data_IF_227158153835
#
_entry.id   IF_227158153835
#
_cell.length_a   1.000
_cell.length_b   1.000
_cell.length_c   1.000
_cell.angle_alpha   90.00
_cell.angle_beta   90.00
_cell.angle_gamma   90.00
#
_symmetry.space_group_name_H-M   'P 1'
#
loop_
_entity.id
_entity.type
_entity.pdbx_description
1 polymer ?
#
# COMPACT_ATOMS: atom_id res chain seq x y z
N UNK A 1 31.59 -15.49 1.95
CA UNK A 1 31.63 -15.93 3.04
C UNK A 1 30.54 -15.05 3.55
N UNK A 2 29.24 -15.73 3.15
CA UNK A 2 28.17 -15.65 3.89
C UNK A 2 27.28 -16.27 3.13
N UNK A 3 27.39 -17.12 2.47
CA UNK A 3 26.82 -18.23 0.94
C UNK A 3 25.19 -18.57 1.28
N UNK A 4 24.51 -17.95 2.36
CA UNK A 4 23.25 -18.41 2.48
C UNK A 4 22.25 -17.62 1.70
N UNK A 5 21.30 -17.40 0.71
CA UNK A 5 20.25 -16.90 0.70
C UNK A 5 19.58 -15.88 1.64
N UNK A 6 19.04 -16.43 2.56
CA UNK A 6 18.41 -16.12 3.87
C UNK A 6 19.43 -15.01 4.40
N UNK A 7 20.81 -15.35 4.98
CA UNK A 7 21.52 -14.34 5.59
C UNK A 7 21.48 -12.79 4.52
N UNK A 8 21.99 -13.37 3.31
CA UNK A 8 21.93 -11.92 2.40
C UNK A 8 20.47 -11.09 2.46
N UNK A 9 19.80 -11.53 2.43
CA UNK A 9 18.43 -11.14 2.52
C UNK A 9 18.37 -9.99 3.87
N UNK A 10 18.45 -10.74 4.88
CA UNK A 10 18.34 -10.28 6.63
C UNK A 10 19.60 -9.33 6.78
N UNK A 11 20.74 -9.23 5.82
CA UNK A 11 21.81 -8.14 5.73
C UNK A 11 20.79 -6.97 4.54
N UNK A 12 20.30 -7.30 4.61
CA UNK A 12 19.62 -5.88 3.58
C UNK A 12 19.64 -4.64 4.45
N UNK A 13 20.11 -3.36 3.59
CA UNK A 13 20.12 -2.31 4.46
C UNK A 13 18.47 -2.08 5.18
N UNK A 14 17.58 -2.16 4.39
CA UNK A 14 16.39 -1.88 4.63
C UNK A 14 15.98 -2.58 6.55
N UNK A 15 16.41 -4.05 6.43
CA UNK A 15 16.45 -4.52 7.55
C UNK A 15 17.33 -4.31 8.85
N UNK A 16 18.22 -3.66 8.07
CA UNK A 16 19.53 -3.39 8.87
C UNK A 16 19.38 -1.92 9.62
N UNK A 17 18.28 -1.15 8.99
CA UNK A 17 18.45 0.15 9.84
C UNK A 17 16.81 0.12 10.41
N UNK A 18 16.02 -0.60 10.02
CA UNK A 18 14.70 -1.56 11.20
C UNK A 18 14.99 -1.88 12.29
N UNK A 19 16.49 -2.85 12.34
CA UNK A 19 16.64 -3.39 13.59
C UNK A 19 17.77 -1.99 14.17
N UNK A 20 18.67 -1.23 13.73
CA UNK A 20 19.16 -0.40 14.33
C UNK A 20 18.42 0.74 14.85
N UNK A 21 17.03 0.97 14.56
CA UNK A 21 15.66 1.55 14.92
C UNK A 21 15.14 0.98 16.28
N UNK A 22 15.23 -0.45 16.11
CA UNK A 22 14.46 -0.82 17.08
C UNK A 22 15.98 -0.99 18.60
N UNK A 23 17.21 -0.94 18.22
CA UNK A 23 17.75 -0.89 18.83
C UNK A 23 18.25 0.46 19.53
N UNK A 24 18.04 1.65 18.81
CA UNK A 24 17.89 3.10 19.46
C UNK A 24 16.94 3.02 20.41
N UNK A 25 15.45 2.37 20.06
CA UNK A 25 14.62 2.73 20.86
C UNK A 25 15.26 1.72 22.11
N UNK A 26 15.54 0.71 22.42
CA UNK A 26 15.79 0.11 23.49
C UNK A 26 17.25 0.76 24.53
N UNK A 27 17.88 1.04 23.98
CA UNK A 27 19.09 2.20 24.65
C UNK A 27 18.70 3.69 24.87
N UNK A 28 17.47 4.08 24.03
CA UNK A 28 16.92 4.90 25.21
C UNK A 28 17.67 6.16 23.95
N UNK A 29 18.13 5.97 22.81
CA UNK A 29 18.71 6.66 22.22
C UNK A 29 17.53 8.11 21.73
N UNK A 30 18.03 9.36 21.73
CA UNK A 30 17.69 10.90 21.12
C UNK A 30 17.32 11.25 19.63
N UNK A 31 17.57 9.61 18.93
CA UNK A 31 17.39 9.61 17.61
C UNK A 31 15.67 10.00 17.53
N UNK A 32 15.26 10.84 17.47
CA UNK A 32 14.26 11.34 16.72
C UNK A 32 13.92 11.70 15.57
N UNK A 33 13.06 11.39 14.31
CA UNK A 33 13.00 11.86 13.22
C UNK A 33 11.85 12.46 13.46
N UNK A 34 11.55 14.28 13.34
CA UNK A 34 10.72 15.13 13.45
C UNK A 34 9.59 14.65 12.49
N UNK A 35 8.25 14.61 13.28
CA UNK A 35 6.71 14.53 12.25
C UNK A 35 6.87 15.18 11.24
N UNK A 36 6.90 16.15 10.88
CA UNK A 36 7.21 16.95 9.67
C UNK A 36 7.83 16.34 8.52
N UNK A 37 9.35 15.63 9.18
CA UNK A 37 10.06 15.10 7.83
C UNK A 37 9.88 13.85 7.63
N UNK A 38 9.14 13.00 8.25
CA UNK A 38 8.57 11.68 8.31
C UNK A 38 7.69 11.62 7.09
N UNK A 39 6.31 12.93 7.40
CA UNK A 39 5.17 13.19 6.85
C UNK A 39 6.27 13.49 5.09
N UNK A 40 7.22 14.02 5.33
CA UNK A 40 7.93 15.31 3.96
C UNK A 40 8.04 14.10 2.80
N UNK A 41 8.82 12.63 3.52
CA UNK A 41 9.53 11.57 2.99
C UNK A 41 8.93 10.94 2.72
N UNK A 42 7.72 10.34 3.37
CA UNK A 42 6.75 10.02 2.71
C UNK A 42 5.95 10.12 1.76
N UNK A 43 5.18 11.31 1.58
CA UNK A 43 4.91 12.30 0.22
C UNK A 43 6.09 12.10 -0.82
N UNK A 44 7.09 12.06 -0.65
CA UNK A 44 8.41 12.08 -2.07
C UNK A 44 8.63 10.98 -2.37
N UNK A 45 8.32 10.27 -1.35
CA UNK A 45 8.35 8.47 -1.75
C UNK A 45 7.38 8.06 -2.61
N UNK A 46 5.99 8.49 -2.03
CA UNK A 46 4.88 7.97 -2.84
C UNK A 46 5.01 8.91 -4.73
N UNK A 47 5.40 9.79 -4.19
CA UNK A 47 5.72 11.07 -5.43
C UNK A 47 6.38 10.08 -6.74
N UNK A 48 7.84 9.84 -6.09
CA UNK A 48 8.52 9.18 -7.08
C UNK A 48 8.35 7.65 -7.62
N UNK A 49 7.77 7.17 -6.70
CA UNK A 49 7.21 5.82 -7.17
C UNK A 49 6.29 5.90 -8.45
N UNK A 50 4.90 6.44 -7.85
CA UNK A 50 3.92 6.97 -8.92
C UNK A 50 4.97 7.82 -10.28
N UNK A 51 5.40 8.16 -10.34
CA UNK A 51 6.31 8.97 -11.10
C UNK A 51 7.19 7.79 -11.53
N UNK A 52 7.67 7.15 -11.24
CA UNK A 52 8.45 6.41 -12.16
C UNK A 52 7.66 5.26 -12.73
N UNK A 53 6.11 4.56 -12.30
CA UNK A 53 5.37 4.03 -12.24
C UNK A 53 4.65 4.69 -13.48
N UNK A 54 4.31 5.81 -14.03
CA UNK A 54 3.65 6.12 -15.00
C UNK A 54 4.79 6.69 -16.21
N UNK A 55 6.00 6.95 -16.34
CA UNK A 55 7.10 7.08 -17.30
C UNK A 55 7.48 5.47 -17.36
N UNK A 56 7.41 4.46 -16.92
CA UNK A 56 7.07 3.17 -17.37
C UNK A 56 5.84 2.46 -18.31
N UNK A 57 5.03 2.92 -17.59
CA UNK A 57 3.58 2.66 -18.29
C UNK A 57 3.95 3.35 -19.85
N UNK A 58 4.36 4.72 -19.80
CA UNK A 58 4.44 5.58 -21.10
C UNK A 58 5.82 4.42 -22.18
N UNK A 59 6.72 4.45 -21.74
CA UNK A 59 7.89 2.75 -22.14
C UNK A 59 7.34 1.90 -22.58
N UNK A 60 6.27 1.18 -21.68
CA UNK A 60 6.30 -0.29 -21.85
C UNK A 60 4.85 -0.64 -22.68
N UNK A 61 4.12 0.56 -23.20
CA UNK A 61 2.66 0.82 -23.10
C UNK A 61 1.53 -0.14 -22.66
N UNK A 62 0.55 -0.01 -22.66
CA UNK A 62 -0.54 -0.70 -22.52
C UNK A 62 -0.96 -1.45 -22.53
N UNK A 63 -0.07 -3.18 -22.70
CA UNK A 63 0.02 -4.01 -23.16
C UNK A 63 -1.32 -4.90 -22.75
N UNK A 64 -1.72 -6.38 -23.32
CA UNK A 64 -3.12 -7.08 -22.94
C UNK A 64 -2.45 -7.61 -21.40
N UNK A 65 -1.21 -7.87 -21.20
CA UNK A 65 -0.28 -8.18 -20.16
C UNK A 65 -0.46 -6.85 -18.89
N UNK A 66 -0.32 -6.04 -19.12
CA UNK A 66 -0.26 -4.38 -18.62
C UNK A 66 -1.89 -4.80 -17.68
N UNK A 67 -2.66 -4.70 -18.65
CA UNK A 67 -4.21 -4.25 -18.39
C UNK A 67 -4.56 -5.85 -17.47
N UNK A 68 -4.07 -7.13 -17.85
CA UNK A 68 -4.38 -8.48 -17.14
C UNK A 68 -3.63 -8.21 -15.40
N UNK A 69 -2.72 -7.85 -15.32
CA UNK A 69 -2.00 -7.86 -14.01
C UNK A 69 -2.60 -6.46 -12.90
N UNK A 70 -3.14 -5.31 -13.81
CA UNK A 70 -3.98 -4.43 -13.23
C UNK A 70 -5.24 -4.99 -12.61
N UNK A 71 -5.72 -5.50 -13.77
CA UNK A 71 -6.88 -5.95 -13.03
C UNK A 71 -7.03 -6.94 -12.27
N UNK A 72 -5.98 -7.90 -12.12
CA UNK A 72 -5.99 -9.15 -10.92
C UNK A 72 -5.31 -8.24 -9.78
N UNK A 73 -4.93 -7.12 -9.52
CA UNK A 73 -3.99 -6.54 -8.42
C UNK A 73 -5.52 -5.72 -7.92
N UNK A 74 -6.56 -4.97 -8.72
CA UNK A 74 -7.42 -4.33 -8.56
C UNK A 74 -8.52 -5.84 -7.60
N UNK A 75 -8.52 -6.92 -8.45
CA UNK A 75 -9.44 -7.60 -8.21
C UNK A 75 -8.65 -8.51 -6.82
N UNK A 76 -7.79 -8.69 -6.32
CA UNK A 76 -6.88 -8.80 -5.22
C UNK A 76 -7.00 -7.89 -4.33
N UNK A 77 -7.44 -6.44 -4.20
CA UNK A 77 -7.39 -5.47 -3.49
C UNK A 77 -8.77 -5.69 -3.38
N UNK A 78 -9.98 -6.27 -3.93
CA UNK A 78 -10.94 -6.29 -3.60
C UNK A 78 -11.87 -7.68 -2.95
N UNK A 79 -11.19 -8.67 -3.26
CA UNK A 79 -11.26 -9.70 -2.78
C UNK A 79 -10.67 -10.09 -0.93
N UNK A 80 -9.63 -9.49 -1.69
CA UNK A 80 -8.53 -10.11 0.33
C UNK A 80 -9.12 -9.23 1.28
N UNK A 81 -10.12 -8.41 1.31
CA UNK A 81 -10.47 -7.39 2.56
C UNK A 81 -12.08 -8.56 2.75
N UNK A 82 -12.45 -8.88 1.83
CA UNK A 82 -13.72 -9.83 1.87
C UNK A 82 -13.49 -11.08 2.98
N UNK A 83 -12.86 -11.68 2.25
CA UNK A 83 -12.72 -13.11 3.37
C UNK A 83 -11.01 -12.76 4.76
N UNK A 84 -10.91 -11.68 4.51
CA UNK A 84 -10.02 -11.17 5.82
C UNK A 84 -11.03 -10.90 6.81
N UNK A 85 -11.91 -9.75 6.42
CA UNK A 85 -13.06 -9.62 7.40
C UNK A 85 -14.13 -10.40 7.70
N UNK A 86 -14.09 -11.75 6.87
CA UNK A 86 -15.44 -12.53 7.45
C UNK A 86 -14.57 -13.62 8.31
N UNK A 87 -13.17 -13.45 8.56
CA UNK A 87 -12.29 -14.93 9.36
C UNK A 87 -12.38 -13.91 10.58
N UNK A 88 -12.17 -12.47 10.42
CA UNK A 88 -11.65 -11.64 11.63
C UNK A 88 -12.63 -11.11 12.76
N UNK A 89 -13.58 -10.74 11.77
CA UNK A 89 -14.64 -9.91 12.61
C UNK A 89 -15.52 -10.32 13.98
N UNK A 90 -15.48 -11.42 14.37
CA UNK A 90 -15.69 -12.37 15.32
C UNK A 90 -14.78 -12.59 16.53
N UNK A 91 -13.09 -12.42 16.18
CA UNK A 91 -12.35 -12.11 17.10
C UNK A 91 -11.78 -11.00 17.44
N UNK A 92 -11.80 -9.80 16.60
CA UNK A 92 -11.27 -8.84 17.03
C UNK A 92 -12.44 -7.24 16.56
N UNK A 93 -13.85 -7.56 16.56
CA UNK A 93 -14.88 -6.99 16.47
C UNK A 93 -15.17 -6.55 15.14
N UNK A 94 -15.77 -5.69 14.63
CA UNK A 94 -16.19 -5.20 13.38
C UNK A 94 -15.36 -4.35 12.34
N UNK A 95 -15.29 -3.09 13.53
CA UNK A 95 -14.38 -1.76 13.51
C UNK A 95 -13.16 -2.13 12.98
N UNK A 96 -12.52 -2.99 14.16
CA UNK A 96 -11.35 -3.71 13.59
C UNK A 96 -10.59 -4.57 12.43
N UNK A 97 -11.79 -5.71 12.55
CA UNK A 97 -11.71 -6.45 11.41
C UNK A 97 -11.92 -5.86 10.06
N UNK A 98 -12.35 -4.32 9.96
CA UNK A 98 -12.32 -3.76 8.62
C UNK A 98 -11.26 -3.04 8.41
N UNK A 99 -10.70 -2.33 9.27
CA UNK A 99 -9.53 -1.85 9.69
C UNK A 99 -8.48 -2.81 9.02
N UNK A 100 -8.14 -3.92 9.47
CA UNK A 100 -7.13 -4.92 8.98
C UNK A 100 -7.16 -4.87 7.63
N UNK A 101 -8.79 -5.79 7.02
CA UNK A 101 -9.07 -5.87 5.79
C UNK A 101 -8.32 -4.97 4.89
N UNK A 102 -9.10 -3.73 5.04
CA UNK A 102 -8.17 -2.40 4.50
C UNK A 102 -6.93 -2.98 4.06
N UNK A 103 -6.42 -2.70 5.27
CA UNK A 103 -4.60 -2.84 5.52
C UNK A 103 -4.40 -4.43 4.52
N UNK A 104 -4.62 -4.95 4.63
CA UNK A 104 -4.07 -6.47 4.03
C UNK A 104 -4.67 -6.60 2.95
N UNK A 105 -5.71 -5.74 2.42
CA UNK A 105 -6.28 -5.96 0.65
C UNK A 105 -5.66 -4.77 0.03
N UNK A 106 -4.35 -3.74 0.40
CA UNK A 106 -3.25 -3.33 -0.59
C UNK A 106 -2.15 -3.82 -0.18
N UNK A 107 -1.35 -3.34 -0.78
CA UNK A 107 0.44 -3.46 -0.82
C UNK A 107 1.01 -2.24 -0.12
N UNK A 108 2.07 -2.98 0.69
CA UNK A 108 2.73 -1.85 1.38
C UNK A 108 3.88 -1.43 0.43
N UNK A 109 3.75 -0.23 0.38
CA UNK A 109 5.55 0.63 -0.39
C UNK A 109 6.62 -0.22 0.01
N UNK A 110 6.88 -0.36 1.34
CA UNK A 110 8.49 -1.12 1.37
C UNK A 110 8.46 -2.55 1.28
N UNK A 111 7.32 -3.37 1.54
CA UNK A 111 7.20 -4.47 0.42
C UNK A 111 7.58 -4.28 -0.69
N UNK A 112 6.87 -3.64 -1.39
CA UNK A 112 7.27 -3.93 -2.93
C UNK A 112 9.02 -2.86 -3.39
N UNK A 113 9.00 -2.29 -2.04
CA UNK A 113 10.41 -2.08 -2.70
C UNK A 113 11.56 -2.66 -2.20
N UNK A 114 11.26 -3.52 -1.49
CA UNK A 114 11.95 -5.16 -1.17
C UNK A 114 12.11 -5.69 -2.31
N UNK A 115 10.64 -6.30 -2.33
CA UNK A 115 10.67 -7.34 -3.35
C UNK A 115 11.47 -6.73 -5.06
N UNK A 116 11.09 -5.42 -5.44
CA UNK A 116 11.79 -4.70 -6.93
C UNK A 116 13.46 -5.09 -6.68
N UNK A 117 13.84 -4.38 -5.10
CA UNK A 117 15.46 -4.34 -5.19
C UNK A 117 15.64 -6.13 -5.19
N UNK A 118 15.11 -6.76 -4.46
CA UNK A 118 15.20 -8.27 -4.72
C UNK A 118 15.42 -9.02 -6.05
N UNK A 119 14.16 -8.76 -6.98
CA UNK A 119 14.60 -9.09 -8.36
C UNK A 119 15.39 -8.35 -9.07
N UNK A 120 15.85 -7.09 -8.79
CA UNK A 120 16.97 -6.13 -9.24
C UNK A 120 18.41 -7.14 -9.18
N UNK A 121 18.53 -7.23 -7.58
CA UNK A 121 19.66 -7.90 -7.51
C UNK A 121 19.50 -9.13 -7.76
N UNK A 122 18.39 -9.95 -7.94
CA UNK A 122 18.63 -11.16 -8.73
C UNK A 122 18.95 -11.23 -10.48
N UNK A 123 18.68 -10.23 -10.85
CA UNK A 123 19.30 -9.66 -11.99
C UNK A 123 17.70 -10.67 -12.93
N UNK A 124 16.07 -10.72 -12.10
CA UNK A 124 14.89 -11.12 -12.59
C UNK A 124 14.24 -9.80 -13.49
N UNK A 125 14.06 -9.39 -14.67
CA UNK A 125 13.48 -8.64 -15.14
C UNK A 125 11.81 -8.72 -14.47
N UNK A 126 11.46 -7.72 -14.26
CA UNK A 126 9.92 -7.13 -14.02
C UNK A 126 9.08 -5.71 -14.27
N UNK A 127 7.88 -5.84 -14.78
CA UNK A 127 7.23 -4.90 -15.50
C UNK A 127 7.32 -3.42 -14.67
N UNK A 128 7.70 -2.29 -15.02
CA UNK A 128 7.70 -1.03 -14.06
C UNK A 128 5.84 -0.94 -14.02
N UNK A 129 5.19 -1.42 -14.46
CA UNK A 129 4.07 -1.58 -14.45
C UNK A 129 3.05 -1.70 -13.26
N UNK A 130 4.06 -2.43 -12.57
CA UNK A 130 3.86 -3.53 -11.10
C UNK A 130 3.40 -2.13 -10.25
N UNK A 131 4.33 -0.83 -9.86
CA UNK A 131 4.14 0.43 -9.33
C UNK A 131 2.73 0.97 -9.86
N UNK A 132 2.11 0.75 -10.88
CA UNK A 132 1.37 1.16 -10.76
C UNK A 132 -0.29 0.17 -10.57
N UNK A 133 0.15 -0.81 -10.32
CA UNK A 133 -0.50 -2.04 -9.90
C UNK A 133 -0.73 -1.98 -8.59
N UNK A 134 0.24 -1.43 -7.66
CA UNK A 134 0.23 -1.30 -6.26
C UNK A 134 -0.65 0.38 -6.04
N UNK A 135 -0.19 1.36 -6.82
CA UNK A 135 -1.10 2.47 -6.44
C UNK A 135 -2.46 2.20 -6.61
N UNK A 136 -3.06 1.28 -7.89
CA UNK A 136 -4.64 1.02 -7.80
C UNK A 136 -5.14 0.30 -6.78
N UNK A 137 -4.48 -0.62 -5.75
CA UNK A 137 -4.86 -1.57 -4.85
C UNK A 137 -5.38 -0.89 -3.50
N UNK A 138 -4.77 0.48 -2.96
CA UNK A 138 -4.67 1.01 -1.98
C UNK A 138 -6.25 1.58 -1.92
N UNK A 139 -7.34 2.35 -2.84
CA UNK A 139 -8.84 2.78 -2.87
C UNK A 139 -9.57 1.95 -2.84
N UNK A 140 -9.49 0.62 -3.61
CA UNK A 140 -10.30 -0.33 -3.39
C UNK A 140 -10.29 -1.12 -2.44
N UNK A 141 -9.23 -1.55 -1.56
CA UNK A 141 -9.08 -2.07 -0.44
C UNK A 141 -10.27 -1.26 0.78
N UNK A 142 -9.40 -0.34 0.64
CA UNK A 142 -10.32 0.95 1.86
C UNK A 142 -11.58 1.04 1.53
N UNK A 143 -12.10 0.96 0.41
CA UNK A 143 -13.70 0.66 -0.14
C UNK A 143 -14.56 -0.37 0.12
N UNK A 144 -13.53 -1.39 0.21
CA UNK A 144 -14.19 -2.74 0.85
C UNK A 144 -14.51 -2.52 2.05
N UNK A 145 -13.07 -2.69 2.61
CA UNK A 145 -13.00 -2.50 4.44
C UNK A 145 -14.06 -1.46 4.89
N UNK A 146 -14.22 -0.46 4.25
CA UNK A 146 -15.05 0.81 5.13
C UNK A 146 -16.88 0.33 4.92
N UNK A 147 -17.15 -0.22 4.08
CA UNK A 147 -18.46 -1.01 3.04
C UNK A 147 -18.41 -1.94 4.11
N UNK A 148 -17.70 -2.78 4.43
CA UNK A 148 -17.79 -4.02 5.38
C UNK A 148 -18.14 -3.59 6.75
N UNK A 149 -17.62 -2.16 7.25
CA UNK A 149 -17.60 -1.96 8.65
C UNK A 149 -19.02 -1.39 8.60
N UNK A 150 -19.73 -1.10 7.62
CA UNK A 150 -20.96 -0.39 7.60
C UNK A 150 -21.97 -1.19 7.66
N UNK A 151 -21.75 -2.36 7.10
CA UNK A 151 -22.80 -3.18 6.34
C UNK A 151 -23.01 -4.08 7.65
N UNK A 152 -22.00 -4.01 8.55
CA UNK A 152 -21.98 -5.24 9.86
C UNK A 152 -21.97 -4.79 11.44
N UNK A 153 -22.19 -3.15 11.08
CA UNK A 153 -21.98 -2.22 12.33
C UNK A 153 -23.79 -2.23 12.34
N UNK A 154 -24.30 -2.75 13.31
CA UNK A 154 -26.09 -2.08 13.49
C UNK A 154 -26.00 -0.69 13.80
N UNK A 155 -27.08 0.07 13.13
CA UNK A 155 -27.47 1.40 13.87
C UNK A 155 -27.56 1.34 14.93
N UNK A 156 -26.95 2.11 15.47
CA UNK A 156 -27.41 2.78 17.28
C UNK A 156 -27.93 3.99 16.99
N UNK A 157 -28.80 4.26 17.91
CA UNK A 157 -30.16 5.13 17.69
C UNK A 157 -29.39 6.62 17.52
N UNK A 158 -28.14 6.45 18.45
CA UNK A 158 -27.39 7.44 18.13
C UNK A 158 -26.05 7.78 17.57
N UNK A 159 -26.04 7.35 16.41
CA UNK A 159 -25.49 7.28 15.33
C UNK A 159 -25.90 8.22 14.14
N UNK A 160 -25.45 9.76 13.96
CA UNK A 160 -26.12 10.06 12.99
C UNK A 160 -25.95 10.17 11.37
N UNK A 161 -26.26 10.99 10.56
CA UNK A 161 -26.10 10.57 9.34
C UNK A 161 -25.40 9.25 8.50
N UNK A 162 -25.91 8.58 8.60
CA UNK A 162 -24.89 7.50 8.08
C UNK A 162 -24.04 8.04 6.71
N UNK A 163 -23.10 8.62 6.67
CA UNK A 163 -21.86 9.36 5.31
C UNK A 163 -22.27 8.46 3.95
N UNK A 164 -22.97 9.10 3.26
CA UNK A 164 -23.45 7.80 2.06
C UNK A 164 -22.24 7.26 1.44
N UNK A 165 -22.63 6.02 0.65
CA UNK A 165 -21.23 5.52 0.31
C UNK A 165 -20.55 6.42 -0.70
N UNK A 166 -21.08 7.15 -0.93
CA UNK A 166 -20.56 8.29 -2.17
C UNK A 166 -19.27 9.42 -1.19
N UNK A 167 -19.65 8.85 0.06
CA UNK A 167 -18.63 10.30 1.12
C UNK A 167 -17.36 9.21 1.32
N UNK A 168 -17.21 8.11 1.51
CA UNK A 168 -16.41 7.14 1.49
C UNK A 168 -15.74 7.17 0.23
N UNK A 169 -16.42 7.35 -0.84
CA UNK A 169 -15.46 6.87 -2.06
C UNK A 169 -14.83 8.35 -2.60
N UNK A 170 -15.60 9.49 -2.06
CA UNK A 170 -14.73 10.67 -2.35
C UNK A 170 -13.82 10.89 -1.01
N UNK A 171 -13.82 10.30 0.38
CA UNK A 171 -12.60 10.00 1.32
C UNK A 171 -11.39 9.36 0.84
N UNK A 172 -11.88 7.98 0.01
CA UNK A 172 -10.85 7.28 -0.47
C UNK A 172 -9.84 7.47 -1.24
N UNK A 173 -10.77 8.53 -2.80
CA UNK A 173 -9.69 8.99 -3.48
C UNK A 173 -9.34 10.25 -3.34
N UNK A 174 -9.84 11.29 -2.19
CA UNK A 174 -9.46 12.43 -1.97
C UNK A 174 -8.09 12.36 -0.93
N UNK A 175 -7.66 10.98 -0.33
CA UNK A 175 -6.70 10.85 0.75
C UNK A 175 -5.53 11.20 -0.10
N UNK A 176 -4.45 11.96 0.99
CA UNK A 176 -3.21 12.79 0.10
C UNK A 176 -2.21 11.54 -0.38
N UNK A 177 -1.71 10.59 -0.12
CA UNK A 177 -1.17 9.48 -0.35
C UNK A 177 -1.70 8.92 -1.77
N UNK A 178 -2.98 8.81 -1.87
CA UNK A 178 -3.35 8.09 -3.14
C UNK A 178 -4.04 9.31 -4.07
N UNK A 179 -4.17 10.40 -3.97
CA UNK A 179 -3.99 11.62 -4.76
C UNK A 179 -2.42 11.61 -5.49
N UNK A 180 -1.34 11.49 -4.40
CA UNK A 180 0.01 12.16 -4.74
C UNK A 180 0.62 10.65 -5.65
N UNK A 181 0.00 9.52 -4.97
CA UNK A 181 0.40 8.22 -6.15
C UNK A 181 0.10 8.47 -7.38
N UNK A 182 -1.30 8.45 -7.60
CA UNK A 182 -1.67 8.90 -8.60
C UNK A 182 -1.43 9.70 -9.57
N UNK A 183 -1.53 11.07 -8.71
CA UNK A 183 -1.65 11.93 -9.91
C UNK A 183 0.07 12.40 -10.62
N UNK A 184 0.66 11.68 -9.45
CA UNK A 184 2.36 11.54 -10.04
C UNK A 184 2.33 10.39 -11.13
N UNK A 185 1.37 9.20 -10.98
CA UNK A 185 1.23 8.13 -12.02
C UNK A 185 0.92 8.34 -13.26
N UNK A 186 -0.27 9.65 -13.43
CA UNK A 186 -0.53 10.09 -14.32
C UNK A 186 0.38 11.25 -14.92
N UNK A 187 1.16 11.98 -14.38
CA UNK A 187 2.19 13.11 -14.18
C UNK A 187 3.69 11.83 -15.13
N UNK A 188 4.10 10.95 -14.85
CA UNK A 188 4.90 10.24 -15.42
C UNK A 188 4.23 9.72 -16.72
N UNK A 189 3.16 9.58 -17.05
CA UNK A 189 2.66 8.69 -18.28
C UNK A 189 2.53 10.13 -19.13
N UNK A 190 2.70 11.49 -19.00
CA UNK A 190 2.36 12.33 -19.67
C UNK A 190 3.65 12.97 -20.02
N UNK A 191 4.92 12.40 -19.76
CA UNK A 191 5.79 12.69 -19.91
C UNK A 191 7.18 11.89 -20.77
#
# INVERSE_FOLDING_TARGET
>A
MFDSPLLSNLMSPPILFFLLGLVAVLIRSDLEIPGPVARFLSLYLLMAIGFKGGAELAHSGLSQEVLVSLGLAIGAALVVPLYTFVVLRRRVGVANAGAIAATYGSVSAVTFVTATAFLQASQVPFGGHMVAAMALMESPAIIVGVALVRAFNKPSEDSGPAGSGASVLKEAFTNGSVVMILGSLVVGLLV
#
